data_IF_850265255249
#
_entry.id   IF_850265255249
#
_cell.length_a   1.000
_cell.length_b   1.000
_cell.length_c   1.000
_cell.angle_alpha   90.00
_cell.angle_beta   90.00
_cell.angle_gamma   90.00
#
_symmetry.space_group_name_H-M   'P 1'
#
loop_
_entity.id
_entity.type
_entity.pdbx_description
1 polymer ?
#
# COMPACT_ATOMS: atom_id res chain seq x y z
N UNK A 1 15.71 -14.41 -0.70
CA UNK A 1 15.98 -15.56 1.04
C UNK A 1 14.80 -14.63 1.62
N UNK A 2 14.40 -15.23 2.98
CA UNK A 2 13.08 -14.98 3.09
C UNK A 2 13.52 -13.87 4.16
N UNK A 3 12.49 -13.11 4.25
CA UNK A 3 12.63 -11.96 5.06
C UNK A 3 12.57 -12.67 6.67
N UNK A 4 11.78 -13.22 7.34
CA UNK A 4 11.43 -13.89 8.31
C UNK A 4 11.82 -15.70 8.62
N UNK A 5 12.23 -15.63 9.97
CA UNK A 5 12.44 -17.09 9.94
C UNK A 5 10.89 -17.66 9.33
N UNK A 6 11.49 -18.94 8.73
CA UNK A 6 9.63 -19.91 8.47
C UNK A 6 8.93 -20.37 10.01
N UNK A 7 9.84 -20.22 11.00
CA UNK A 7 8.54 -20.65 12.06
C UNK A 7 7.62 -19.69 12.73
N UNK A 8 8.55 -18.11 12.41
CA UNK A 8 7.89 -16.93 12.36
C UNK A 8 6.79 -16.74 11.75
N UNK A 9 7.16 -17.01 10.77
CA UNK A 9 6.51 -16.49 9.71
C UNK A 9 5.13 -17.51 9.25
N UNK A 10 5.17 -18.75 10.06
CA UNK A 10 4.61 -19.76 10.33
C UNK A 10 3.54 -19.06 11.67
N UNK A 11 3.72 -18.97 12.27
CA UNK A 11 3.53 -18.60 13.59
C UNK A 11 2.38 -17.12 13.57
N UNK A 12 3.11 -16.45 12.64
CA UNK A 12 2.58 -15.18 12.30
C UNK A 12 0.96 -15.77 11.22
N UNK A 13 1.23 -16.38 10.86
CA UNK A 13 -0.16 -17.45 9.56
C UNK A 13 -1.00 -17.66 11.04
N UNK A 14 -0.49 -18.22 11.47
CA UNK A 14 -1.63 -18.99 12.54
C UNK A 14 -2.82 -18.04 14.06
N UNK A 15 -1.79 -16.47 13.46
CA UNK A 15 -2.46 -15.34 13.87
C UNK A 15 -3.63 -14.64 13.31
N UNK A 16 -3.29 -14.95 12.17
CA UNK A 16 -4.49 -14.29 11.32
C UNK A 16 -5.89 -14.49 11.83
N UNK A 17 -6.63 -13.09 11.78
CA UNK A 17 -7.94 -12.99 12.49
C UNK A 17 -8.95 -13.90 11.05
N UNK A 18 -9.94 -14.03 11.80
CA UNK A 18 -11.11 -14.60 10.51
C UNK A 18 -11.27 -13.60 9.42
N UNK A 19 -11.90 -13.33 8.61
CA UNK A 19 -11.91 -12.64 7.33
C UNK A 19 -13.31 -12.57 6.83
N UNK A 20 -13.49 -11.40 6.43
CA UNK A 20 -15.05 -11.19 5.99
C UNK A 20 -15.11 -11.82 4.92
N UNK A 21 -16.34 -12.20 4.46
CA UNK A 21 -16.98 -12.71 3.09
C UNK A 21 -16.39 -12.24 1.84
N UNK A 22 -16.09 -10.67 1.84
CA UNK A 22 -15.60 -10.00 0.54
C UNK A 22 -14.19 -10.55 0.67
N UNK A 23 -13.51 -10.00 2.04
CA UNK A 23 -11.73 -10.27 2.05
C UNK A 23 -11.47 -11.54 1.47
N UNK A 24 -12.28 -13.01 1.81
CA UNK A 24 -11.85 -13.61 1.90
C UNK A 24 -12.18 -14.30 -0.10
N UNK A 25 -13.33 -13.37 -0.55
CA UNK A 25 -13.88 -13.66 -1.98
C UNK A 25 -12.51 -12.98 -3.00
N UNK A 26 -11.80 -11.99 -2.28
CA UNK A 26 -10.83 -11.13 -2.96
C UNK A 26 -9.80 -11.84 -3.17
N UNK A 27 -9.17 -12.40 -1.82
CA UNK A 27 -8.19 -13.45 -1.79
C UNK A 27 -8.04 -14.72 -3.04
N UNK A 28 -9.38 -15.20 -3.35
CA UNK A 28 -9.37 -16.58 -3.77
C UNK A 28 -9.05 -16.08 -5.07
N UNK A 29 -9.95 -14.58 -5.78
CA UNK A 29 -9.85 -14.21 -6.89
C UNK A 29 -7.47 -13.91 -7.08
N UNK A 30 -7.28 -13.34 -6.43
CA UNK A 30 -6.40 -12.65 -6.33
C UNK A 30 -5.33 -13.79 -6.84
N UNK A 31 -5.74 -15.15 -5.78
CA UNK A 31 -4.86 -16.64 -6.23
C UNK A 31 -5.08 -17.07 -7.75
N UNK A 32 -6.12 -16.72 -7.94
CA UNK A 32 -6.73 -17.33 -9.28
C UNK A 32 -6.23 -16.62 -10.18
N UNK A 33 -6.33 -15.45 -10.35
CA UNK A 33 -6.73 -14.30 -11.45
C UNK A 33 -4.96 -13.72 -11.60
N UNK A 34 -4.25 -14.04 -10.83
CA UNK A 34 -2.92 -13.49 -10.56
C UNK A 34 -2.64 -12.11 -10.51
N UNK A 35 -4.12 -11.93 -9.59
CA UNK A 35 -3.92 -10.48 -9.47
C UNK A 35 -2.97 -9.73 -7.94
N UNK A 36 -2.09 -8.76 -8.00
CA UNK A 36 -1.24 -8.66 -7.06
C UNK A 36 -2.47 -7.82 -6.20
N UNK A 37 -2.46 -8.24 -4.63
CA UNK A 37 -2.87 -7.58 -3.37
C UNK A 37 -1.90 -7.72 -2.48
N UNK A 38 -1.88 -6.60 -1.28
CA UNK A 38 -0.83 -6.73 -0.09
C UNK A 38 -1.42 -7.74 0.44
N UNK A 39 -0.02 -8.33 1.74
CA UNK A 39 -0.57 -9.50 2.72
C UNK A 39 -1.08 -8.98 3.50
N UNK A 40 -1.68 -9.90 4.46
CA UNK A 40 -2.78 -9.58 4.62
C UNK A 40 -2.53 -8.62 6.68
N UNK A 41 -0.86 -9.32 6.91
CA UNK A 41 -0.41 -7.87 7.68
C UNK A 41 -0.29 -6.53 7.53
N UNK A 42 0.17 -6.62 6.43
CA UNK A 42 0.16 -4.92 5.88
C UNK A 42 -1.42 -4.39 5.26
N UNK A 43 -2.56 -5.43 5.19
CA UNK A 43 -3.83 -4.62 5.38
C UNK A 43 -4.35 -4.15 7.13
N UNK A 44 -3.61 -5.46 8.02
CA UNK A 44 -3.77 -4.96 9.14
C UNK A 44 -3.65 -3.60 9.84
N UNK A 45 -2.34 -4.05 9.46
CA UNK A 45 -1.44 -2.31 9.49
C UNK A 45 -1.97 -1.23 9.33
N UNK A 46 -2.56 -0.88 7.82
CA UNK A 46 -2.93 0.09 7.45
C UNK A 46 -4.34 0.15 7.94
N UNK A 47 -5.39 -0.85 8.20
CA UNK A 47 -6.38 -0.83 9.13
C UNK A 47 -6.54 -0.07 10.68
N UNK A 48 -5.47 -0.96 11.35
CA UNK A 48 -5.06 -0.15 12.61
C UNK A 48 -4.65 1.21 12.31
N UNK A 49 -3.90 2.10 11.56
CA UNK A 49 -3.78 3.39 11.35
C UNK A 49 -4.80 4.08 11.37
N UNK A 50 -5.62 3.37 10.24
CA UNK A 50 -6.81 3.72 10.08
C UNK A 50 -7.83 4.41 10.76
N UNK A 51 -7.96 3.10 11.87
CA UNK A 51 -9.11 2.94 13.27
C UNK A 51 -8.82 4.37 13.99
N UNK A 52 -7.08 3.83 14.52
CA UNK A 52 -6.27 5.39 15.40
C UNK A 52 -6.58 6.57 14.57
N UNK A 53 -6.58 6.58 13.46
CA UNK A 53 -6.43 8.04 12.59
C UNK A 53 -7.47 8.90 12.17
N UNK A 54 -8.60 8.31 11.66
CA UNK A 54 -9.47 8.32 11.13
C UNK A 54 -9.11 9.55 9.85
N UNK A 55 -8.65 9.12 8.64
CA UNK A 55 -7.86 9.84 8.19
C UNK A 55 -8.46 10.38 6.83
N UNK A 56 -8.07 11.17 5.51
CA UNK A 56 -8.28 11.42 4.47
C UNK A 56 -6.83 10.41 4.06
N UNK A 57 -7.26 9.61 3.16
CA UNK A 57 -6.00 8.53 2.54
C UNK A 57 -6.23 9.03 1.16
N UNK A 58 -4.98 9.29 0.59
CA UNK A 58 -4.33 8.79 -0.76
C UNK A 58 -3.79 7.64 -1.33
N UNK A 59 -4.43 6.65 -2.10
CA UNK A 59 -3.83 5.83 -1.60
C UNK A 59 -3.49 5.42 -3.42
N UNK A 60 -2.10 5.06 -4.14
CA UNK A 60 -1.75 5.00 -5.17
C UNK A 60 -1.48 3.52 -5.42
N UNK A 61 -2.66 2.48 -6.36
CA UNK A 61 -2.94 1.24 -6.24
C UNK A 61 -3.74 0.96 -6.07
N UNK A 62 -5.12 1.01 -7.19
CA UNK A 62 -6.24 0.11 -6.12
C UNK A 62 -6.36 -1.29 -5.88
N UNK A 63 -5.71 -1.95 -7.57
CA UNK A 63 -5.94 -3.02 -8.06
C UNK A 63 -7.33 -3.19 -7.60
N UNK A 64 -7.88 -4.46 -7.21
CA UNK A 64 -9.47 -5.18 -6.71
C UNK A 64 -9.66 -4.59 -5.93
N UNK A 65 -9.07 -3.43 -4.67
CA UNK A 65 -9.09 -2.54 -3.58
C UNK A 65 -8.98 -3.69 -2.79
N UNK A 66 -8.01 -4.53 -2.35
CA UNK A 66 -8.58 -5.38 -0.94
C UNK A 66 -7.42 -4.15 0.22
N UNK A 67 -6.48 -3.39 0.04
CA UNK A 67 -6.06 -2.82 0.96
C UNK A 67 -6.82 -1.40 1.13
N UNK A 68 -7.53 -1.18 0.12
CA UNK A 68 -8.25 -0.10 0.46
C UNK A 68 -9.87 -0.35 1.04
N UNK A 69 -10.00 -1.61 1.30
CA UNK A 69 -11.25 -2.68 1.75
C UNK A 69 -10.96 -2.45 3.61
N UNK A 70 -9.72 -2.82 3.65
CA UNK A 70 -8.80 -2.81 5.23
C UNK A 70 -8.65 -1.36 5.87
N UNK A 71 -8.45 -0.43 4.82
CA UNK A 71 -8.53 1.11 5.72
C UNK A 71 -9.89 1.55 5.80
N UNK A 72 -11.06 1.05 4.51
CA UNK A 72 -12.25 1.78 4.73
C UNK A 72 -12.93 1.32 5.53
N UNK A 73 -13.06 -0.31 6.00
CA UNK A 73 -14.20 -0.55 6.91
C UNK A 73 -13.71 -0.12 8.36
N UNK A 74 -12.46 0.43 8.61
CA UNK A 74 -11.90 1.52 9.86
C UNK A 74 -12.43 2.50 10.00
N UNK A 75 -12.92 3.05 8.55
CA UNK A 75 -13.02 5.09 8.78
C UNK A 75 -14.66 5.28 9.77
N UNK A 76 -14.90 6.43 9.99
CA UNK A 76 -15.64 6.70 10.40
C UNK A 76 -15.98 8.33 9.59
N UNK A 77 -15.57 9.07 9.47
CA UNK A 77 -15.84 10.27 8.89
C UNK A 77 -14.51 10.36 7.50
N UNK A 78 -12.99 9.99 8.36
CA UNK A 78 -12.25 9.38 7.05
C UNK A 78 -12.51 8.88 5.57
N UNK A 79 -11.94 9.00 4.54
CA UNK A 79 -12.36 8.82 3.52
C UNK A 79 -11.01 7.88 2.46
N UNK A 80 -11.20 7.48 1.67
CA UNK A 80 -9.98 6.69 0.38
C UNK A 80 -10.23 7.41 -0.39
N UNK A 81 -9.35 8.03 -1.08
CA UNK A 81 -9.20 8.41 -2.65
C UNK A 81 -7.98 7.51 -3.03
N UNK A 82 -8.49 6.45 -4.00
CA UNK A 82 -7.62 5.03 -4.59
C UNK A 82 -7.48 5.51 -5.94
N UNK A 83 -6.46 5.38 -6.26
CA UNK A 83 -6.19 5.28 -7.82
C UNK A 83 -5.85 4.04 -8.27
N UNK A 84 -6.39 4.17 -9.59
CA UNK A 84 -6.48 2.49 -10.55
C UNK A 84 -6.23 3.49 -11.90
N UNK A 85 -5.42 2.75 -12.97
CA UNK A 85 -5.17 2.76 -14.30
C UNK A 85 -6.38 1.85 -14.90
N UNK A 86 -6.05 0.76 -14.61
CA UNK A 86 -7.08 -0.40 -15.21
C UNK A 86 -8.79 -0.21 -14.73
N UNK A 87 -9.60 -0.29 -15.89
CA UNK A 87 -11.15 0.47 -15.58
C UNK A 87 -11.35 -0.82 -14.96
N UNK A 88 -11.61 -2.18 -15.70
CA UNK A 88 -11.92 -3.55 -15.26
C UNK A 88 -11.74 -4.03 -13.95
N UNK A 89 -10.56 -3.56 -13.11
CA UNK A 89 -10.00 -3.80 -11.87
C UNK A 89 -10.80 -2.89 -10.58
N UNK A 90 -10.75 -1.53 -11.30
CA UNK A 90 -11.70 -0.66 -10.60
C UNK A 90 -13.27 -0.81 -10.79
N UNK A 91 -13.71 -1.48 -11.86
CA UNK A 91 -15.28 -1.42 -11.86
C UNK A 91 -15.30 -2.97 -10.92
N UNK A 92 -14.31 -3.85 -10.87
CA UNK A 92 -14.47 -4.96 -9.92
C UNK A 92 -14.31 -4.94 -8.26
N UNK A 93 -13.51 -3.31 -7.95
CA UNK A 93 -13.45 -3.18 -6.90
C UNK A 93 -14.41 -2.54 -6.17
N UNK A 94 -15.17 -1.74 -6.85
CA UNK A 94 -16.17 -0.97 -6.81
C UNK A 94 -17.35 -1.72 -6.35
N UNK A 95 -17.67 -2.93 -7.09
CA UNK A 95 -18.89 -3.81 -6.65
C UNK A 95 -18.03 -4.58 -5.42
N UNK A 96 -16.97 -4.96 -5.12
CA UNK A 96 -16.23 -5.29 -3.77
C UNK A 96 -16.59 -4.15 -2.46
N UNK A 97 -16.70 -3.21 -2.83
CA UNK A 97 -17.02 -2.02 -1.51
C UNK A 97 -18.41 -1.94 -1.70
N UNK A 98 -19.34 -1.91 -2.90
CA UNK A 98 -20.69 -2.19 -2.11
C UNK A 98 -21.42 -3.18 -1.68
N UNK A 99 -20.52 -4.10 -1.78
CA UNK A 99 -21.16 -5.38 -1.33
C UNK A 99 -20.49 -5.05 0.39
N UNK A 100 -19.49 -4.89 0.66
CA UNK A 100 -18.95 -4.50 2.31
C UNK A 100 -19.45 -3.31 2.72
N UNK A 101 -20.61 -2.85 1.89
CA UNK A 101 -21.09 -1.51 2.81
C UNK A 101 -19.99 -0.35 3.29
N UNK A 102 -19.12 0.18 2.03
CA UNK A 102 -18.24 1.18 2.59
C UNK A 102 -17.90 1.95 1.05
N UNK A 103 -18.62 1.79 0.12
CA UNK A 103 -18.73 2.64 -1.33
C UNK A 103 -18.88 4.28 -0.88
N UNK A 104 -19.18 4.72 0.02
CA UNK A 104 -19.82 5.92 0.63
C UNK A 104 -18.30 6.72 1.18
N UNK A 105 -17.36 5.41 1.29
CA UNK A 105 -16.16 6.12 2.04
C UNK A 105 -15.14 6.07 0.90
N UNK A 106 -14.96 5.98 -0.18
CA UNK A 106 -14.44 5.27 -0.97
C UNK A 106 -14.72 6.07 -2.54
N UNK A 107 -13.60 6.56 -2.69
CA UNK A 107 -13.56 7.38 -4.37
C UNK A 107 -12.42 6.86 -5.24
N UNK A 108 -12.97 6.19 -6.10
CA UNK A 108 -11.76 5.72 -7.24
C UNK A 108 -11.68 6.72 -8.17
N UNK A 109 -10.15 6.92 -8.30
CA UNK A 109 -9.90 7.96 -9.85
C UNK A 109 -9.53 7.16 -10.72
N UNK A 110 -10.13 7.19 -11.76
CA UNK A 110 -9.38 6.28 -12.91
C UNK A 110 -8.45 7.12 -13.60
N UNK A 111 -7.15 6.32 -14.04
CA UNK A 111 -6.03 7.09 -15.20
C UNK A 111 -4.69 6.52 -14.91
N UNK A 112 -3.40 7.24 -15.33
CA UNK A 112 -2.50 7.32 -14.67
C UNK A 112 -1.84 7.93 -13.34
N UNK A 113 -1.77 6.96 -12.17
CA UNK A 113 -1.57 8.33 -11.18
C UNK A 113 -0.41 9.65 -11.40
N UNK A 114 0.41 9.84 -12.41
CA UNK A 114 1.00 10.45 -12.10
C UNK A 114 0.67 12.06 -12.35
N UNK A 115 -0.68 11.60 -13.09
CA UNK A 115 -1.28 12.28 -14.32
C UNK A 115 -2.91 13.04 -13.09
N UNK A 116 -3.33 11.60 -12.23
CA UNK A 116 -4.58 11.96 -11.40
C UNK A 116 -3.76 12.88 -9.99
N UNK A 117 -2.63 12.22 -10.02
CA UNK A 117 -2.59 13.07 -8.59
C UNK A 117 -2.41 14.68 -8.32
N UNK A 118 -1.69 14.47 -10.13
CA UNK A 118 -1.71 16.32 -10.04
C UNK A 118 -3.10 16.90 -10.15
N UNK A 119 -3.90 16.72 -10.53
CA UNK A 119 -5.37 16.98 -10.58
C UNK A 119 -6.19 16.95 -8.90
N UNK A 120 -5.75 16.25 -8.45
CA UNK A 120 -6.18 15.77 -7.29
C UNK A 120 -5.91 17.28 -6.14
N UNK A 121 -7.04 18.03 -5.11
CA UNK A 121 -7.11 18.60 -4.78
C UNK A 121 -7.05 17.75 -2.92
N UNK A 122 -5.99 18.18 -2.14
CA UNK A 122 -5.44 17.77 -0.25
C UNK A 122 -6.09 18.70 0.22
N UNK A 123 -5.91 18.37 1.47
CA UNK A 123 -4.86 17.89 2.26
C UNK A 123 -5.51 16.58 2.80
N UNK A 124 -4.31 15.67 2.34
CA UNK A 124 -4.26 13.98 2.93
C UNK A 124 -4.01 13.85 4.06
N UNK A 125 -4.39 12.70 4.96
CA UNK A 125 -3.42 12.70 6.35
C UNK A 125 -2.67 11.62 5.90
N UNK A 126 -2.89 10.57 5.13
CA UNK A 126 -2.33 9.53 5.03
C UNK A 126 -1.90 9.18 3.25
N UNK A 127 -0.50 8.78 2.97
CA UNK A 127 -0.21 8.34 1.69
C UNK A 127 -0.20 6.81 1.56
N UNK A 128 -1.12 6.07 1.00
CA UNK A 128 -0.91 4.62 0.96
C UNK A 128 -0.05 4.62 -0.94
N UNK A 129 1.20 4.03 -0.53
CA UNK A 129 2.04 3.52 -2.44
C UNK A 129 1.96 1.78 -2.36
N UNK A 130 1.71 1.53 -3.07
CA UNK A 130 1.64 0.10 -4.05
C UNK A 130 1.10 0.05 -5.26
N UNK A 131 1.84 0.67 -6.24
CA UNK A 131 1.75 0.56 -7.39
C UNK A 131 3.22 0.22 -8.24
N UNK A 132 3.30 0.87 -9.38
CA UNK A 132 4.77 0.27 -9.92
C UNK A 132 5.88 1.14 -9.31
N UNK A 133 6.50 0.23 -9.08
CA UNK A 133 8.08 0.09 -7.73
C UNK A 133 8.49 1.04 -8.47
N UNK A 134 8.83 1.38 -9.63
CA UNK A 134 10.12 2.24 -10.20
C UNK A 134 9.17 3.68 -10.03
N UNK A 135 8.31 4.31 -9.79
CA UNK A 135 7.42 5.10 -9.47
C UNK A 135 7.58 5.84 -8.71
N UNK A 136 7.57 5.16 -7.73
CA UNK A 136 7.32 4.97 -6.07
C UNK A 136 7.70 6.47 -5.59
N UNK A 137 8.99 7.22 -5.86
CA UNK A 137 9.79 8.42 -5.68
C UNK A 137 9.14 9.67 -6.17
N UNK A 138 8.25 9.27 -7.97
CA UNK A 138 7.73 10.40 -8.30
C UNK A 138 6.15 10.64 -7.97
N UNK A 139 5.54 9.35 -7.87
CA UNK A 139 4.22 9.85 -6.52
C UNK A 139 4.38 9.79 -5.57
N UNK A 140 4.88 10.14 -4.69
CA UNK A 140 5.65 10.58 -3.23
C UNK A 140 5.84 12.30 -3.89
N UNK A 141 6.64 12.18 -4.35
CA UNK A 141 6.91 13.93 -4.77
C UNK A 141 5.81 14.66 -5.13
N UNK A 142 4.88 13.45 -6.39
CA UNK A 142 3.70 14.61 -7.14
C UNK A 142 2.66 14.50 -6.04
N UNK A 143 2.67 14.10 -4.59
CA UNK A 143 1.63 13.98 -3.64
C UNK A 143 2.04 14.92 -2.27
N UNK A 144 2.96 14.41 -2.33
CA UNK A 144 3.67 15.26 -1.14
C UNK A 144 3.68 16.69 -0.76
N UNK A 145 3.05 17.66 -1.78
CA UNK A 145 2.22 19.12 -1.73
C UNK A 145 0.59 18.87 -1.16
N UNK A 146 0.41 17.74 -1.48
CA UNK A 146 -0.98 17.79 -0.94
C UNK A 146 -1.48 17.09 0.43
N UNK A 147 -0.26 16.52 0.99
CA UNK A 147 -0.06 16.27 2.60
C UNK A 147 -0.26 16.98 3.46
N UNK A 148 -0.72 17.00 4.45
CA UNK A 148 -1.06 17.79 5.80
C UNK A 148 0.55 17.78 6.77
N UNK A 149 0.96 18.84 7.40
CA UNK A 149 1.77 18.66 7.74
C UNK A 149 1.94 17.51 9.16
N UNK A 150 2.93 16.73 9.40
CA UNK A 150 3.13 15.16 9.64
C UNK A 150 1.99 14.17 9.15
N UNK A 151 1.96 14.49 8.16
CA UNK A 151 0.65 13.23 7.27
C UNK A 151 2.12 12.45 7.49
N UNK A 152 0.65 10.95 7.64
CA UNK A 152 1.81 9.24 7.94
C UNK A 152 1.70 9.03 5.94
N UNK A 153 2.99 8.24 5.93
CA UNK A 153 3.41 7.77 4.21
C UNK A 153 3.43 6.21 4.71
N UNK A 154 2.93 5.38 4.32
CA UNK A 154 3.34 4.00 3.91
C UNK A 154 3.01 3.52 2.52
N UNK A 155 4.81 2.69 2.44
CA UNK A 155 4.83 2.54 0.98
C UNK A 155 5.09 0.89 1.36
N UNK A 156 4.66 0.09 0.39
CA UNK A 156 4.79 -1.34 0.49
C UNK A 156 5.65 -1.96 -0.87
N UNK A 157 6.44 -3.05 -0.30
CA UNK A 157 7.30 -3.64 -1.51
C UNK A 157 8.92 -3.58 -0.92
N UNK A 158 8.84 -2.83 -0.18
CA UNK A 158 10.59 -1.73 0.40
C UNK A 158 11.43 -2.80 0.33
N UNK A 159 11.13 -4.44 0.91
CA UNK A 159 12.13 -5.20 0.89
C UNK A 159 12.05 -6.20 0.08
N UNK A 160 11.11 -6.41 -0.92
CA UNK A 160 10.67 -7.11 -1.88
C UNK A 160 11.31 -8.41 -1.67
N UNK A 161 10.05 -8.89 -0.72
CA UNK A 161 10.93 -10.67 -0.20
C UNK A 161 12.32 -10.84 0.00
N UNK A 162 12.84 -10.38 0.18
CA UNK A 162 14.17 -9.92 1.00
C UNK A 162 15.61 -9.59 0.02
N UNK A 163 15.00 -9.26 -1.48
CA UNK A 163 15.96 -9.39 -2.36
C UNK A 163 16.48 -8.03 -2.45
N UNK A 164 15.92 -7.26 -2.06
CA UNK A 164 16.69 -5.78 -1.96
C UNK A 164 17.69 -5.83 -1.07
N UNK A 165 18.63 -6.89 -0.19
CA UNK A 165 19.37 -7.23 0.52
C UNK A 165 20.55 -7.82 -0.80
N UNK A 166 20.08 -8.56 -1.68
CA UNK A 166 20.83 -9.19 -2.59
C UNK A 166 22.10 -8.86 -2.74
N UNK A 167 23.17 -9.15 -2.80
CA UNK A 167 24.30 -8.44 -3.49
C UNK A 167 24.37 -8.62 -4.92
N UNK A 168 25.19 -7.34 -5.62
CA UNK A 168 25.06 -7.25 -6.83
C UNK A 168 25.00 -8.34 -7.69
N UNK A 169 24.54 -8.56 -8.89
CA UNK A 169 24.52 -9.79 -9.72
C UNK A 169 24.13 -11.00 -9.45
N UNK A 170 23.48 -11.10 -8.06
CA UNK A 170 22.51 -12.46 -7.68
C UNK A 170 21.86 -12.54 -8.69
N UNK A 171 21.40 -13.65 -8.50
CA UNK A 171 19.56 -14.17 -9.12
C UNK A 171 18.43 -13.36 -8.31
N UNK A 172 17.91 -12.32 -8.55
CA UNK A 172 16.56 -11.95 -7.95
C UNK A 172 15.45 -11.74 -8.67
N UNK A 173 14.18 -12.40 -7.96
CA UNK A 173 12.80 -12.36 -8.62
C UNK A 173 12.32 -10.86 -8.94
N UNK A 174 12.83 -9.85 -8.43
CA UNK A 174 12.49 -8.57 -9.24
C UNK A 174 13.71 -8.02 -10.31
N UNK A 175 13.44 -7.27 -10.62
CA UNK A 175 14.21 -6.46 -11.66
C UNK A 175 15.25 -5.49 -11.01
N UNK A 176 16.46 -5.34 -11.07
CA UNK A 176 17.51 -4.74 -10.46
C UNK A 176 16.68 -3.20 -10.77
N UNK A 177 16.03 -2.76 -11.84
CA UNK A 177 15.88 -1.19 -11.60
C UNK A 177 14.90 -0.62 -10.44
N UNK A 178 13.94 -2.23 -10.32
CA UNK A 178 13.09 -1.85 -8.95
C UNK A 178 13.64 -1.91 -7.70
N UNK A 179 14.86 -2.83 -7.66
CA UNK A 179 15.62 -3.04 -6.54
C UNK A 179 16.73 -1.76 -6.61
N UNK A 180 16.99 -1.15 -7.41
CA UNK A 180 17.60 0.07 -6.76
C UNK A 180 16.80 1.30 -6.92
N UNK A 181 15.38 1.25 -7.16
CA UNK A 181 14.59 2.32 -6.92
C UNK A 181 13.97 2.25 -5.58
N UNK A 182 13.94 0.56 -4.79
CA UNK A 182 13.74 0.42 -3.28
C UNK A 182 14.67 0.90 -2.84
N UNK A 183 16.08 0.31 -2.90
CA UNK A 183 16.94 0.78 -2.08
C UNK A 183 17.22 2.20 -1.88
N UNK A 184 16.88 2.97 -2.86
CA UNK A 184 16.71 4.43 -2.80
C UNK A 184 15.99 4.96 -1.95
N UNK A 185 15.13 4.45 -2.27
CA UNK A 185 14.01 5.09 -1.07
C UNK A 185 14.26 4.54 0.10
N UNK A 186 14.56 3.26 0.89
CA UNK A 186 14.78 3.23 2.09
C UNK A 186 15.42 4.30 2.60
N UNK A 187 16.84 4.70 2.04
CA UNK A 187 17.54 5.31 2.38
C UNK A 187 17.18 6.41 2.77
N UNK A 188 16.19 7.31 1.47
CA UNK A 188 15.41 8.12 1.78
C UNK A 188 14.96 8.69 2.87
N UNK A 189 13.66 7.75 3.06
CA UNK A 189 12.94 7.26 4.60
C UNK A 189 13.47 7.42 5.74
N UNK A 190 14.67 6.51 5.97
CA UNK A 190 15.40 6.31 7.16
C UNK A 190 16.37 7.20 7.41
N UNK A 191 17.34 7.81 6.35
CA UNK A 191 18.16 8.87 6.25
C UNK A 191 18.21 10.06 6.84
N UNK A 192 16.51 10.36 7.34
CA UNK A 192 16.31 12.09 7.69
C UNK A 192 15.95 13.01 6.62
N UNK A 193 15.67 14.02 6.89
CA UNK A 193 15.61 15.13 5.82
C UNK A 193 13.94 15.93 5.75
N UNK A 194 13.58 15.12 4.79
CA UNK A 194 11.73 15.19 4.54
C UNK A 194 10.97 14.25 5.11
N UNK A 195 11.80 13.18 5.58
CA UNK A 195 11.19 11.80 6.17
C UNK A 195 11.74 11.55 7.48
N UNK A 196 10.88 11.49 8.38
CA UNK A 196 11.10 10.60 9.76
C UNK A 196 10.28 8.99 9.67
N UNK A 197 11.42 8.43 9.29
CA UNK A 197 10.94 6.91 9.04
C UNK A 197 11.92 5.55 9.19
N UNK A 198 10.92 4.87 8.89
CA UNK A 198 11.93 3.56 9.17
C UNK A 198 11.04 2.37 8.16
N UNK A 199 11.92 0.97 7.94
CA UNK A 199 11.78 0.26 7.13
C UNK A 199 11.27 -0.95 7.87
N UNK A 200 10.10 -1.66 8.08
CA UNK A 200 9.33 -2.72 8.63
C UNK A 200 9.68 -3.93 8.24
N UNK A 201 9.70 -5.45 8.60
CA UNK A 201 9.77 -6.46 8.15
C UNK A 201 8.02 -6.98 8.23
N UNK A 202 7.45 -6.54 7.63
CA UNK A 202 5.71 -7.07 7.71
C UNK A 202 5.90 -7.15 6.35
N UNK A 203 5.01 -8.17 5.64
CA UNK A 203 5.09 -8.63 4.47
C UNK A 203 6.01 -8.00 3.58
N UNK A 204 6.06 -8.25 2.27
CA UNK A 204 7.32 -7.87 1.51
C UNK A 204 8.06 -6.49 2.05
N UNK A 205 7.71 -5.98 3.01
CA UNK A 205 8.38 -4.91 3.66
C UNK A 205 8.08 -3.70 3.20
N UNK A 206 7.53 -2.60 5.06
CA UNK A 206 6.60 -2.15 4.64
C UNK A 206 7.14 -0.60 5.12
N UNK A 207 7.59 0.23 4.23
CA UNK A 207 8.10 2.07 5.08
C UNK A 207 6.55 2.13 5.63
N UNK A 208 7.02 2.95 6.47
CA UNK A 208 6.49 4.04 7.54
C UNK A 208 7.24 5.33 7.82
N UNK A 209 6.91 6.57 7.31
CA UNK A 209 7.53 7.22 7.53
C UNK A 209 6.49 8.88 7.66
N UNK A 210 6.44 9.96 8.79
CA UNK A 210 6.08 11.14 8.90
C UNK A 210 6.46 12.22 8.00
N UNK A 211 6.12 13.05 7.51
CA UNK A 211 6.66 14.25 6.88
C UNK A 211 7.31 14.96 8.39
N UNK A 212 8.53 15.77 8.16
CA UNK A 212 8.72 16.88 8.69
C UNK A 212 8.76 18.02 8.52
#
# INVERSE_FOLDING_TARGET
MPILDPNVERYLKDLRPERSPAMAEMEAVAERDGVPIVHWETGRLLAAICRAMDPVVLEVGTAIGYSTLHMAEQLERGRVVTLERDADRAEQARGYFQRAGVADRVEIVEGDARETIAALEGPFDLLFVDATKTEYREYIELAEPKLRDRALLVVDNLLMGGDVAAPRGAETRWAEDSLASARVLNSELVGGGRWLGCVLAVGDGIGVATKV
#
